data_IF_068265586370
#
_entry.id   IF_068265586370
#
_cell.length_a   1.000
_cell.length_b   1.000
_cell.length_c   1.000
_cell.angle_alpha   90.00
_cell.angle_beta   90.00
_cell.angle_gamma   90.00
#
_symmetry.space_group_name_H-M   'P 1'
#
loop_
_entity.id
_entity.type
_entity.pdbx_description
1 polymer ?
#
# COMPACT_ATOMS: atom_id res chain seq x y z
N UNK A 1 -19.29 -12.12 19.32
CA UNK A 1 -18.04 -12.83 20.48
C UNK A 1 -16.84 -12.67 19.51
N UNK A 2 -15.42 -12.64 19.68
CA UNK A 2 -14.22 -11.90 19.47
C UNK A 2 -13.59 -13.68 18.61
N UNK A 3 -14.01 -14.60 19.65
CA UNK A 3 -13.57 -16.00 18.52
C UNK A 3 -13.18 -16.71 17.90
N UNK A 4 -14.28 -16.06 17.04
CA UNK A 4 -14.11 -16.52 15.50
C UNK A 4 -13.37 -15.60 14.41
N UNK A 5 -13.23 -14.39 14.97
CA UNK A 5 -12.44 -13.32 14.53
C UNK A 5 -10.71 -13.89 14.70
N UNK A 6 -10.59 -14.51 16.05
CA UNK A 6 -9.61 -15.09 16.21
C UNK A 6 -8.80 -16.13 15.55
N UNK A 7 -10.01 -17.27 15.40
CA UNK A 7 -9.31 -18.38 14.52
C UNK A 7 -9.08 -17.96 13.01
N UNK A 8 -10.24 -16.78 12.46
CA UNK A 8 -9.73 -16.48 11.31
C UNK A 8 -8.69 -15.96 11.40
N UNK A 9 -7.92 -14.94 11.96
CA UNK A 9 -6.43 -14.40 12.20
C UNK A 9 -5.97 -15.65 12.58
N UNK A 10 -5.73 -16.80 12.88
CA UNK A 10 -4.64 -17.76 13.16
C UNK A 10 -4.74 -18.65 11.56
N UNK A 11 -6.00 -18.69 11.14
CA UNK A 11 -5.94 -19.17 9.46
C UNK A 11 -5.33 -18.36 8.51
N UNK A 12 -4.84 -17.46 8.46
CA UNK A 12 -4.02 -16.69 7.87
C UNK A 12 -4.90 -15.59 7.32
N UNK A 13 -6.39 -15.65 7.50
CA UNK A 13 -7.27 -14.38 6.58
C UNK A 13 -6.71 -13.10 6.63
N UNK A 14 -6.08 -12.61 5.76
CA UNK A 14 -6.00 -10.84 5.64
C UNK A 14 -7.02 -10.36 5.75
N UNK A 15 -7.43 -9.72 7.39
CA UNK A 15 -8.69 -8.93 7.58
C UNK A 15 -8.25 -7.18 6.36
N UNK A 16 -9.66 -6.15 6.60
CA UNK A 16 -9.69 -5.13 5.79
C UNK A 16 -9.61 -4.98 4.46
N UNK A 17 -9.51 -3.41 4.54
CA UNK A 17 -9.86 -3.21 2.71
C UNK A 17 -8.40 -4.03 1.87
N UNK A 18 -9.10 -4.62 1.21
CA UNK A 18 -7.50 -5.55 0.24
C UNK A 18 -7.24 -4.10 -0.70
N UNK A 19 -5.70 -4.32 -0.27
CA UNK A 19 -4.55 -3.50 -1.20
C UNK A 19 -5.08 -3.49 -2.81
N UNK A 20 -5.42 -2.57 -3.40
CA UNK A 20 -5.28 -2.48 -4.82
C UNK A 20 -4.29 -1.14 -6.24
N UNK A 21 -3.33 -0.93 -4.87
CA UNK A 21 -2.32 -0.08 -5.53
C UNK A 21 -1.44 -0.97 -5.63
N UNK A 22 -0.92 -1.03 -6.57
CA UNK A 22 1.29 -1.89 -6.79
C UNK A 22 1.92 -1.24 -6.60
N UNK A 23 2.55 -1.36 -5.21
CA UNK A 23 3.66 -0.53 -4.75
C UNK A 23 4.66 -0.88 -5.58
N UNK A 24 5.50 -1.77 -6.24
CA UNK A 24 6.55 -1.91 -6.93
C UNK A 24 6.61 -0.96 -7.56
N UNK A 25 5.30 -0.34 -8.98
CA UNK A 25 5.65 0.32 -9.89
C UNK A 25 5.45 1.54 -9.32
N UNK A 26 4.67 2.07 -8.08
CA UNK A 26 5.13 3.19 -7.52
C UNK A 26 6.62 3.58 -6.70
N UNK A 27 7.27 2.42 -6.41
CA UNK A 27 8.79 2.27 -5.76
C UNK A 27 9.92 2.62 -6.65
N UNK A 28 8.98 1.98 -8.12
CA UNK A 28 10.30 2.21 -8.86
C UNK A 28 9.91 3.27 -9.92
N UNK A 29 9.72 4.18 -9.87
CA UNK A 29 9.01 5.42 -10.66
C UNK A 29 9.92 6.44 -9.42
N UNK A 30 9.57 6.32 -8.33
CA UNK A 30 10.23 7.55 -7.42
C UNK A 30 11.42 6.96 -7.56
N UNK A 31 12.40 5.60 -7.69
CA UNK A 31 13.62 5.52 -7.58
C UNK A 31 14.19 6.03 -9.08
N UNK A 32 13.60 6.18 -10.06
CA UNK A 32 13.50 6.71 -11.25
C UNK A 32 13.84 8.16 -11.18
N UNK A 33 13.70 9.03 -9.90
CA UNK A 33 13.40 10.23 -9.58
C UNK A 33 12.22 10.90 -9.97
N UNK A 34 10.93 10.41 -10.33
CA UNK A 34 9.47 10.42 -10.51
C UNK A 34 9.11 11.14 -9.47
N UNK A 35 8.64 12.90 -9.60
CA UNK A 35 8.12 13.02 -8.12
C UNK A 35 6.54 12.72 -7.67
N UNK A 36 6.49 12.76 -6.48
CA UNK A 36 5.33 12.23 -5.96
C UNK A 36 3.47 12.82 -6.50
N UNK A 37 3.55 13.72 -7.50
CA UNK A 37 2.43 14.40 -7.56
C UNK A 37 2.45 13.86 -9.42
N UNK A 38 2.90 13.54 -10.00
CA UNK A 38 3.16 12.73 -11.09
C UNK A 38 3.22 11.77 -10.75
N UNK A 39 3.39 10.44 -9.88
CA UNK A 39 3.26 8.96 -10.04
C UNK A 39 1.43 9.21 -9.64
N UNK A 40 1.40 10.18 -8.57
CA UNK A 40 -0.07 10.38 -8.43
C UNK A 40 -0.86 10.24 -9.58
N UNK A 41 -1.15 10.98 -10.37
CA UNK A 41 -1.50 11.60 -12.05
C UNK A 41 -1.58 10.06 -12.73
N UNK A 42 0.02 9.94 -12.61
CA UNK A 42 0.03 8.55 -13.92
C UNK A 42 -0.88 6.96 -13.29
N UNK A 43 -0.84 6.99 -12.33
CA UNK A 43 -1.72 6.06 -11.37
C UNK A 43 -2.37 6.29 -11.07
N UNK A 44 -3.50 7.25 -11.16
CA UNK A 44 -4.72 8.03 -10.93
C UNK A 44 -5.61 7.61 -9.29
N UNK A 45 -4.35 7.89 -8.50
CA UNK A 45 -4.11 7.70 -6.94
C UNK A 45 -3.94 8.55 -5.99
N UNK A 46 -4.40 9.22 -5.04
CA UNK A 46 -4.19 10.22 -4.02
C UNK A 46 -2.45 11.00 -4.22
N UNK A 47 -2.05 11.94 -4.04
CA UNK A 47 -0.65 11.93 -3.36
C UNK A 47 -0.80 11.08 -1.70
N UNK A 48 -1.39 11.35 -1.16
CA UNK A 48 -1.18 10.99 0.16
C UNK A 48 -0.82 8.88 -0.01
N UNK A 49 -1.06 8.18 -1.19
CA UNK A 49 -1.45 6.96 -0.77
C UNK A 49 -0.46 6.61 -1.27
N UNK A 50 0.56 7.77 -2.07
CA UNK A 50 2.75 7.70 -2.75
C UNK A 50 3.12 7.83 -1.59
N UNK A 51 2.87 8.93 -0.54
CA UNK A 51 3.77 8.87 0.42
C UNK A 51 3.61 8.08 1.55
N UNK A 52 2.14 6.97 1.56
CA UNK A 52 2.04 6.30 3.04
C UNK A 52 3.20 5.12 1.85
N UNK A 53 2.84 4.67 0.76
CA UNK A 53 3.89 3.60 0.25
C UNK A 53 5.29 3.82 0.43
N UNK A 54 5.86 5.37 0.35
CA UNK A 54 6.94 5.46 0.93
C UNK A 54 7.77 5.30 1.89
N UNK A 55 6.74 5.92 2.97
CA UNK A 55 6.91 5.66 4.58
C UNK A 55 6.50 4.13 4.55
N UNK A 56 5.47 3.20 4.62
CA UNK A 56 5.26 1.84 4.43
C UNK A 56 6.88 1.09 4.31
N UNK A 57 7.54 1.46 3.11
CA UNK A 57 9.01 0.82 2.59
C UNK A 57 9.89 0.86 3.42
N UNK A 58 10.15 2.62 3.91
CA UNK A 58 11.05 2.89 5.30
C UNK A 58 11.10 2.54 6.30
N UNK A 59 9.61 1.89 6.84
CA UNK A 59 9.65 1.44 7.36
C UNK A 59 10.06 0.04 7.73
N UNK A 60 9.87 -0.49 6.76
CA UNK A 60 9.89 -2.04 6.46
C UNK A 60 11.28 -2.81 6.36
#
# INVERSE_FOLDING_TARGET
>A
TNEGRQEAKLKGIKFGRRRTVDRNVVLTLHQKGTGATEIAHQLSIARSTVYKILEDERAS
#
